data_IF_973717202961
#
_entry.id   IF_973717202961
#
_cell.length_a   1.000
_cell.length_b   1.000
_cell.length_c   1.000
_cell.angle_alpha   90.00
_cell.angle_beta   90.00
_cell.angle_gamma   90.00
#
_symmetry.space_group_name_H-M   'P 1'
#
loop_
_entity.id
_entity.type
_entity.pdbx_description
1 polymer ?
#
# COMPACT_ATOMS: atom_id res chain seq x y z
N UNK A 1 -29.76 10.69 21.15
CA UNK A 1 -29.94 9.57 21.33
C UNK A 1 -29.19 9.12 20.33
N UNK A 2 -27.61 7.89 21.20
CA UNK A 2 -26.61 7.49 21.03
C UNK A 2 -27.21 6.16 20.15
N UNK A 3 -27.19 5.52 18.86
CA UNK A 3 -27.18 4.21 18.86
C UNK A 3 -26.67 3.54 18.91
N UNK A 4 -26.55 2.57 20.23
CA UNK A 4 -25.66 1.52 20.27
C UNK A 4 -25.29 0.71 18.82
N UNK A 5 -23.76 0.52 18.50
CA UNK A 5 -23.73 0.05 17.50
C UNK A 5 -23.57 -1.31 18.19
N UNK A 6 -24.12 -2.41 17.39
CA UNK A 6 -24.30 -3.44 17.85
C UNK A 6 -23.03 -4.08 17.00
N UNK A 7 -21.89 -4.42 17.37
CA UNK A 7 -20.52 -5.00 17.79
C UNK A 7 -21.03 -6.56 16.65
N UNK A 8 -20.70 -6.40 14.87
CA UNK A 8 -21.46 -7.70 14.10
C UNK A 8 -19.97 -8.52 14.54
N UNK A 9 -20.36 -9.88 14.22
CA UNK A 9 -19.32 -10.47 14.52
C UNK A 9 -18.51 -10.76 13.03
N UNK A 10 -16.86 -11.22 13.30
CA UNK A 10 -16.35 -11.50 12.29
C UNK A 10 -16.49 -12.18 11.02
N UNK A 11 -17.24 -12.96 11.12
CA UNK A 11 -18.13 -13.95 9.75
C UNK A 11 -19.20 -13.36 9.61
N UNK A 12 -19.81 -12.37 9.92
CA UNK A 12 -21.07 -11.83 9.27
C UNK A 12 -20.49 -10.65 8.60
N UNK A 13 -19.30 -9.82 9.04
CA UNK A 13 -18.82 -8.65 8.45
C UNK A 13 -18.12 -9.47 7.51
N UNK A 14 -17.33 -10.81 6.71
CA UNK A 14 -17.05 -11.48 6.16
C UNK A 14 -18.24 -11.50 4.99
N UNK A 15 -18.83 -12.19 5.49
CA UNK A 15 -20.15 -12.86 4.60
C UNK A 15 -20.75 -11.35 3.74
N UNK A 16 -20.95 -10.29 4.58
CA UNK A 16 -21.96 -8.76 4.29
C UNK A 16 -20.35 -8.35 2.63
N UNK A 17 -19.17 -8.57 3.45
CA UNK A 17 -18.02 -7.69 2.62
C UNK A 17 -18.33 -8.79 0.96
N UNK A 18 -18.05 -10.06 1.38
CA UNK A 18 -18.25 -10.93 -0.12
C UNK A 18 -19.81 -11.03 -0.62
N UNK A 19 -20.98 -10.63 -0.48
CA UNK A 19 -22.41 -10.27 -1.03
C UNK A 19 -22.15 -9.12 -1.39
N UNK A 20 -21.34 -7.71 -1.13
CA UNK A 20 -21.05 -6.68 -1.47
C UNK A 20 -20.55 -6.95 -2.72
N UNK A 21 -19.32 -7.88 -2.66
CA UNK A 21 -18.31 -7.52 -3.58
C UNK A 21 -18.93 -8.46 -5.22
N UNK A 22 -19.78 -9.37 -5.13
CA UNK A 22 -20.02 -10.64 -5.97
C UNK A 22 -21.59 -9.61 -6.68
N UNK A 23 -22.30 -9.05 -5.69
CA UNK A 23 -23.38 -8.23 -6.52
C UNK A 23 -22.53 -6.79 -7.33
N UNK A 24 -21.44 -6.21 -6.82
CA UNK A 24 -20.98 -5.59 -7.25
C UNK A 24 -20.51 -5.66 -9.01
N UNK A 25 -19.86 -6.67 -8.69
CA UNK A 25 -19.16 -7.16 -9.51
C UNK A 25 -20.13 -7.61 -10.79
N UNK A 26 -21.38 -8.14 -11.01
CA UNK A 26 -22.34 -8.53 -11.76
C UNK A 26 -23.04 -7.25 -12.13
N UNK A 27 -22.96 -6.14 -11.40
CA UNK A 27 -23.85 -5.03 -12.20
C UNK A 27 -23.06 -4.59 -12.98
N UNK A 28 -21.55 -4.26 -12.95
CA UNK A 28 -20.51 -3.76 -13.53
C UNK A 28 -20.07 -4.47 -14.76
N UNK A 29 -20.60 -6.04 -15.07
CA UNK A 29 -20.65 -6.68 -15.89
C UNK A 29 -21.34 -6.01 -16.80
N UNK A 30 -22.64 -6.42 -16.18
CA UNK A 30 -24.13 -5.49 -17.06
C UNK A 30 -24.08 -4.46 -17.42
N UNK A 31 -23.58 -3.52 -16.62
CA UNK A 31 -23.32 -1.93 -17.37
C UNK A 31 -22.61 -1.59 -18.20
N UNK A 32 -21.37 -2.22 -18.02
CA UNK A 32 -20.36 -2.55 -19.45
C UNK A 32 -20.40 -2.96 -20.32
N UNK A 33 -21.25 -4.30 -20.32
CA UNK A 33 -21.92 -4.70 -21.62
C UNK A 33 -23.21 -3.92 -22.61
N UNK A 34 -24.24 -3.48 -21.51
CA UNK A 34 -25.00 -2.48 -21.88
C UNK A 34 -24.47 -1.09 -22.51
N UNK A 35 -23.93 -0.29 -22.11
CA UNK A 35 -23.35 0.76 -22.60
C UNK A 35 -22.40 0.43 -23.54
N UNK A 36 -21.61 -0.87 -23.67
CA UNK A 36 -20.25 -0.51 -24.75
C UNK A 36 -21.58 -1.62 -26.26
N UNK A 37 -22.63 -2.12 -26.06
CA UNK A 37 -23.35 -2.60 -27.10
C UNK A 37 -23.93 -1.09 -27.49
N UNK A 38 -24.54 -0.20 -26.65
CA UNK A 38 -25.39 1.00 -27.36
C UNK A 38 -23.96 2.05 -27.77
N UNK A 39 -22.90 2.25 -27.22
CA UNK A 39 -22.13 2.90 -27.54
C UNK A 39 -21.45 2.35 -28.65
N UNK A 40 -21.35 1.13 -29.08
CA UNK A 40 -21.29 0.54 -30.73
C UNK A 40 -22.32 1.49 -31.56
N UNK A 41 -23.39 1.05 -30.95
CA UNK A 41 -24.45 1.12 -32.59
C UNK A 41 -24.60 3.08 -32.36
N UNK A 42 -24.15 3.67 -31.27
CA UNK A 42 -24.82 4.89 -31.18
C UNK A 42 -23.45 5.77 -32.30
N UNK A 43 -22.20 5.22 -32.46
CA UNK A 43 -21.07 5.77 -32.52
C UNK A 43 -20.64 6.54 -31.73
N UNK A 44 -21.13 6.53 -30.59
CA UNK A 44 -20.88 7.56 -29.20
C UNK A 44 -19.27 7.11 -28.80
N UNK A 45 -18.54 8.14 -29.01
CA UNK A 45 -17.42 8.13 -28.08
C UNK A 45 -17.26 8.08 -26.78
N UNK A 46 -18.21 8.76 -26.21
CA UNK A 46 -18.33 9.23 -24.76
C UNK A 46 -19.52 8.12 -23.77
N UNK A 47 -20.02 7.34 -24.26
CA UNK A 47 -20.61 6.66 -24.13
C UNK A 47 -19.82 5.07 -23.98
N UNK A 48 -18.77 4.68 -25.45
CA UNK A 48 -17.90 4.01 -25.10
C UNK A 48 -17.24 4.19 -24.20
N UNK A 49 -15.95 5.35 -23.57
CA UNK A 49 -15.37 5.73 -22.76
C UNK A 49 -15.83 5.42 -21.17
N UNK A 50 -17.02 5.97 -20.94
CA UNK A 50 -18.38 5.53 -19.87
C UNK A 50 -18.15 3.79 -19.75
N UNK A 51 -18.23 2.73 -20.83
CA UNK A 51 -18.40 1.62 -20.38
C UNK A 51 -17.22 1.03 -20.20
N UNK A 52 -15.93 1.48 -20.78
CA UNK A 52 -14.39 1.25 -20.16
C UNK A 52 -14.33 1.69 -18.70
N UNK A 53 -14.72 2.60 -18.69
CA UNK A 53 -14.72 3.24 -17.28
C UNK A 53 -15.16 1.78 -16.29
N UNK A 54 -16.69 1.31 -16.72
CA UNK A 54 -17.00 0.19 -15.69
C UNK A 54 -16.47 -1.35 -16.12
N UNK A 55 -15.64 -1.22 -17.21
CA UNK A 55 -14.92 -2.55 -17.66
C UNK A 55 -13.51 -2.36 -16.19
N UNK A 56 -13.01 -1.17 -15.90
CA UNK A 56 -11.76 -0.80 -15.09
C UNK A 56 -12.29 -1.47 -13.90
N UNK A 57 -13.71 -0.95 -13.44
CA UNK A 57 -14.18 -1.27 -12.27
C UNK A 57 -14.36 -2.89 -12.07
N UNK A 58 -14.59 -3.39 -12.95
CA UNK A 58 -14.75 -5.28 -13.29
C UNK A 58 -13.63 -5.46 -12.76
N UNK A 59 -12.68 -5.50 -13.79
CA UNK A 59 -11.34 -5.34 -14.11
C UNK A 59 -10.61 -5.39 -12.46
N UNK A 60 -10.69 -4.43 -11.90
CA UNK A 60 -10.58 -4.52 -10.50
C UNK A 60 -10.72 -5.35 -9.59
N UNK A 61 -12.74 -5.97 -9.60
CA UNK A 61 -13.14 -6.33 -9.31
C UNK A 61 -12.66 -8.01 -9.19
N UNK A 62 -12.54 -8.36 -10.52
CA UNK A 62 -12.16 -10.15 -10.79
C UNK A 62 -10.96 -9.81 -10.64
N UNK A 63 -10.06 -9.53 -10.80
CA UNK A 63 -8.40 -9.00 -10.39
C UNK A 63 -8.61 -9.55 -8.28
N UNK A 64 -9.60 -8.69 -8.22
CA UNK A 64 -9.59 -9.17 -6.31
C UNK A 64 -9.76 -10.66 -6.37
N UNK A 65 -10.74 -11.15 -7.19
CA UNK A 65 -11.39 -12.73 -6.97
C UNK A 65 -10.81 -13.80 -7.79
N UNK A 66 -10.30 -14.09 -8.80
CA UNK A 66 -9.07 -14.42 -9.62
C UNK A 66 -7.60 -14.49 -8.88
N UNK A 67 -7.46 -13.00 -8.20
CA UNK A 67 -6.05 -12.97 -8.02
C UNK A 67 -5.95 -13.28 -6.14
N UNK A 68 -7.20 -13.68 -5.53
CA UNK A 68 -7.38 -14.38 -3.96
C UNK A 68 -7.22 -16.18 -4.89
N UNK A 69 -7.94 -16.77 -6.11
CA UNK A 69 -7.88 -18.15 -6.45
C UNK A 69 -6.23 -18.10 -6.46
N UNK A 70 -5.54 -17.30 -7.40
CA UNK A 70 -4.19 -17.97 -7.64
C UNK A 70 -3.23 -17.41 -6.32
N UNK A 71 -3.60 -16.33 -5.73
CA UNK A 71 -2.85 -16.48 -4.82
C UNK A 71 -3.25 -17.17 -3.34
N UNK A 72 -3.99 -17.99 -3.19
CA UNK A 72 -4.51 -19.07 -2.84
C UNK A 72 -3.85 -20.21 -2.53
N UNK A 73 -3.07 -20.30 -3.78
CA UNK A 73 -1.93 -21.47 -4.38
C UNK A 73 -0.49 -21.25 -3.16
N UNK A 74 -0.75 -22.49 -2.50
CA UNK A 74 0.68 -22.54 -1.55
C UNK A 74 2.06 -22.02 -2.06
N UNK A 75 3.03 -21.94 -1.36
CA UNK A 75 4.36 -22.38 -1.36
C UNK A 75 5.31 -23.18 -2.31
N UNK A 76 5.34 -23.73 -3.38
CA UNK A 76 6.14 -24.32 -4.28
C UNK A 76 7.38 -24.79 -4.29
N UNK A 77 8.18 -25.66 -4.51
CA UNK A 77 9.90 -25.80 -5.14
C UNK A 77 10.46 -24.20 -5.91
N UNK A 78 9.49 -23.80 -6.81
CA UNK A 78 9.69 -22.89 -7.52
C UNK A 78 9.56 -21.56 -6.65
N UNK A 79 8.66 -21.71 -6.05
CA UNK A 79 8.30 -20.21 -5.57
C UNK A 79 8.11 -20.40 -3.82
N UNK A 80 9.36 -20.56 -3.23
CA UNK A 80 9.13 -20.87 -1.54
C UNK A 80 8.03 -19.52 -0.52
N UNK A 81 7.87 -18.35 -1.08
CA UNK A 81 6.98 -17.67 -0.53
C UNK A 81 5.93 -17.69 -0.81
N UNK A 82 5.46 -18.40 -2.08
CA UNK A 82 3.87 -18.33 -2.12
C UNK A 82 3.81 -17.68 -3.89
N UNK A 83 2.62 -17.53 -4.23
CA UNK A 83 2.03 -17.17 -5.58
C UNK A 83 1.35 -15.60 -4.93
N UNK A 84 1.16 -15.05 -4.14
CA UNK A 84 0.45 -13.88 -3.47
C UNK A 84 0.82 -12.56 -4.48
N UNK A 85 2.42 -12.33 -4.98
CA UNK A 85 2.08 -11.25 -5.60
C UNK A 85 1.72 -11.73 -7.01
N UNK A 86 1.26 -12.61 -7.56
CA UNK A 86 0.76 -12.48 -8.90
C UNK A 86 -0.77 -11.87 -9.47
N UNK A 87 -1.36 -11.55 -7.61
CA UNK A 87 -1.92 -10.64 -7.85
C UNK A 87 -1.55 -9.17 -8.23
N UNK A 88 -0.84 -8.47 -8.20
CA UNK A 88 0.05 -7.53 -8.05
C UNK A 88 0.48 -7.21 -9.60
N UNK A 89 0.57 -8.74 -10.18
CA UNK A 89 1.38 -8.42 -11.63
C UNK A 89 0.30 -8.69 -12.30
N UNK A 90 -0.62 -9.16 -11.99
CA UNK A 90 -2.62 -9.31 -12.94
C UNK A 90 -2.80 -8.43 -13.05
N UNK A 91 -2.60 -7.93 -11.85
CA UNK A 91 -3.39 -6.10 -11.91
C UNK A 91 -2.33 -4.78 -12.77
N UNK A 92 -1.08 -5.04 -12.83
CA UNK A 92 -0.32 -4.36 -13.93
C UNK A 92 -0.46 -4.84 -15.03
N UNK A 93 -0.88 -5.70 -15.39
CA UNK A 93 -1.53 -5.99 -16.77
C UNK A 93 -2.81 -5.53 -17.30
N UNK A 94 -3.72 -6.18 -16.24
CA UNK A 94 -4.82 -5.30 -16.35
C UNK A 94 -4.60 -3.47 -16.63
N UNK A 95 -3.55 -2.78 -15.91
CA UNK A 95 -4.08 -1.77 -16.05
C UNK A 95 -3.36 -1.22 -17.17
N UNK A 96 -2.18 -1.83 -17.75
CA UNK A 96 -1.19 -1.31 -19.38
C UNK A 96 -2.81 -1.47 -20.26
N UNK A 97 -3.62 -2.60 -20.23
CA UNK A 97 -4.41 -2.84 -21.09
C UNK A 97 -5.50 -1.67 -21.31
N UNK A 98 -6.23 -1.14 -19.94
CA UNK A 98 -7.21 0.16 -19.47
C UNK A 98 -6.35 1.05 -20.26
N UNK A 99 -5.06 1.46 -19.57
CA UNK A 99 -4.14 2.58 -20.41
C UNK A 99 -4.25 2.65 -21.69
N UNK A 100 -4.25 1.67 -22.27
CA UNK A 100 -4.07 1.44 -23.89
C UNK A 100 -5.16 2.06 -24.57
N UNK A 101 -6.16 1.61 -23.69
CA UNK A 101 -7.60 1.29 -24.20
C UNK A 101 -8.03 3.09 -24.28
N UNK A 102 -7.87 3.75 -22.75
CA UNK A 102 -7.86 5.36 -22.63
C UNK A 102 -7.27 6.24 -24.08
N UNK A 103 -5.91 5.48 -24.70
CA UNK A 103 -5.45 6.03 -25.58
C UNK A 103 -6.27 5.99 -26.72
N UNK A 104 -6.64 5.01 -26.65
CA UNK A 104 -7.43 4.61 -28.32
C UNK A 104 -8.72 5.38 -28.33
N UNK A 105 -9.58 5.81 -27.07
CA UNK A 105 -10.23 6.34 -27.05
C UNK A 105 -10.41 8.05 -26.45
N UNK A 106 -8.93 8.55 -26.39
CA UNK A 106 -8.75 9.30 -26.63
C UNK A 106 -8.25 9.92 -27.97
N UNK A 107 -7.82 9.25 -29.40
CA UNK A 107 -7.15 9.17 -30.22
C UNK A 107 -8.85 9.45 -30.96
N UNK A 108 -10.41 8.63 -31.22
CA UNK A 108 -11.15 8.83 -31.67
C UNK A 108 -11.89 9.29 -30.95
N UNK A 109 -11.46 10.17 -29.90
CA UNK A 109 -12.85 11.68 -29.02
C UNK A 109 -12.23 12.73 -30.07
N UNK A 110 -10.35 12.93 -30.00
CA UNK A 110 -9.83 13.62 -30.82
C UNK A 110 -10.21 13.95 -32.33
N UNK A 111 -10.30 12.62 -32.94
CA UNK A 111 -11.02 12.84 -34.53
C UNK A 111 -12.17 13.01 -34.53
N UNK A 112 -13.70 12.41 -33.49
CA UNK A 112 -14.56 12.86 -33.55
C UNK A 112 -14.85 14.36 -33.71
N UNK A 113 -13.58 14.93 -32.71
CA UNK A 113 -13.73 17.12 -32.64
C UNK A 113 -13.61 17.42 -33.54
N UNK A 114 -12.48 17.02 -34.99
CA UNK A 114 -12.21 17.54 -35.91
C UNK A 114 -13.04 17.16 -37.39
N UNK A 115 -13.41 15.76 -37.19
CA UNK A 115 -14.20 15.28 -38.43
C UNK A 115 -15.61 14.67 -37.29
N UNK A 116 -16.87 15.53 -37.14
CA UNK A 116 -18.15 15.38 -36.66
C UNK A 116 -18.69 14.12 -37.25
N UNK A 117 -18.72 13.16 -36.44
CA UNK A 117 -20.19 12.08 -37.26
C UNK A 117 -20.79 12.22 -36.53
N UNK A 118 -22.36 11.42 -37.01
CA UNK A 118 -23.44 12.02 -37.20
C UNK A 118 -23.84 10.80 -36.02
N UNK A 119 -24.37 10.59 -34.40
CA UNK A 119 -24.77 9.84 -33.33
C UNK A 119 -26.06 9.28 -34.12
N UNK A 120 -26.13 8.30 -33.70
CA UNK A 120 -27.80 6.45 -34.26
C UNK A 120 -28.05 7.23 -32.70
N UNK A 121 -28.51 7.95 -32.10
CA UNK A 121 -29.13 8.50 -31.31
C UNK A 121 -31.00 7.80 -30.86
N UNK A 122 -31.05 6.57 -30.46
CA UNK A 122 -32.36 5.84 -30.54
C UNK A 122 -32.99 6.03 -29.09
N UNK A 123 -34.28 5.77 -28.81
CA UNK A 123 -34.80 5.40 -27.16
C UNK A 123 -34.21 5.05 -26.20
N UNK A 124 -33.61 3.65 -26.92
CA UNK A 124 -32.75 2.08 -26.59
C UNK A 124 -31.76 3.16 -25.82
N UNK A 125 -30.76 4.09 -25.92
CA UNK A 125 -29.44 4.65 -25.91
C UNK A 125 -30.13 5.34 -24.20
N UNK A 126 -30.77 6.34 -24.49
CA UNK A 126 -31.78 6.87 -23.25
C UNK A 126 -31.93 6.18 -21.76
N UNK A 127 -32.91 5.03 -22.30
CA UNK A 127 -33.11 4.29 -21.48
C UNK A 127 -32.20 3.17 -20.59
N UNK A 128 -30.32 2.90 -21.73
CA UNK A 128 -29.60 2.13 -20.88
C UNK A 128 -29.34 3.28 -20.18
N UNK A 129 -28.92 4.39 -20.78
CA UNK A 129 -28.18 5.37 -19.56
C UNK A 129 -29.14 5.27 -18.30
N UNK A 130 -30.01 5.78 -18.25
CA UNK A 130 -31.26 5.85 -17.34
C UNK A 130 -30.88 5.16 -16.33
N UNK A 131 -30.91 3.89 -16.96
CA UNK A 131 -30.90 2.72 -16.56
C UNK A 131 -29.77 2.63 -15.59
N UNK A 132 -28.94 2.87 -15.91
CA UNK A 132 -27.11 2.44 -15.43
C UNK A 132 -26.95 4.08 -14.08
N UNK A 133 -27.92 4.66 -14.57
CA UNK A 133 -27.29 6.01 -13.58
C UNK A 133 -28.11 4.99 -12.27
N UNK A 134 -29.61 4.34 -12.34
CA UNK A 134 -30.63 4.12 -11.75
C UNK A 134 -29.53 2.92 -10.59
N UNK A 135 -28.63 2.32 -11.64
CA UNK A 135 -28.52 1.08 -11.13
C UNK A 135 -27.09 1.28 -10.29
N UNK A 136 -26.01 2.17 -10.56
CA UNK A 136 -25.10 2.65 -10.21
C UNK A 136 -25.77 3.53 -8.75
N UNK A 137 -26.75 4.40 -8.07
CA UNK A 137 -27.15 4.45 -7.11
C UNK A 137 -27.79 4.20 -6.35
N UNK A 138 -28.09 3.08 -7.08
CA UNK A 138 -28.31 1.66 -6.13
C UNK A 138 -27.61 0.85 -5.82
N UNK A 139 -26.09 0.57 -5.77
CA UNK A 139 -25.10 0.11 -5.85
C UNK A 139 -24.40 1.41 -4.69
N UNK A 140 -24.42 1.91 -5.20
CA UNK A 140 -23.58 3.22 -3.92
C UNK A 140 -24.52 3.54 -2.81
N UNK A 141 -25.92 3.27 -3.00
CA UNK A 141 -26.77 3.54 -1.64
C UNK A 141 -25.95 2.31 -0.53
N UNK A 142 -26.63 0.91 -1.59
CA UNK A 142 -25.83 -0.49 -0.69
C UNK A 142 -24.61 -0.42 -0.45
N UNK A 143 -23.14 -0.19 -1.08
CA UNK A 143 -22.30 0.27 -0.15
C UNK A 143 -22.01 0.87 0.41
N UNK A 144 -22.71 2.11 0.99
CA UNK A 144 -22.82 3.24 2.00
C UNK A 144 -23.86 2.60 3.27
N UNK A 145 -24.53 1.58 3.07
CA UNK A 145 -25.39 0.67 4.26
C UNK A 145 -24.12 -0.08 4.66
N UNK A 146 -23.57 -0.79 3.60
CA UNK A 146 -22.90 -1.88 3.96
C UNK A 146 -21.27 -1.06 5.17
N UNK A 147 -20.92 -0.61 4.39
CA UNK A 147 -19.71 0.45 4.52
C UNK A 147 -19.96 0.40 6.11
N UNK A 148 -20.72 1.54 6.94
CA UNK A 148 -21.10 1.87 7.95
C UNK A 148 -21.64 0.67 8.56
N UNK A 149 -22.18 -0.49 8.61
CA UNK A 149 -22.68 -1.36 9.34
C UNK A 149 -21.23 -2.38 9.46
N UNK A 150 -20.43 -2.30 8.47
CA UNK A 150 -19.49 -3.57 8.68
C UNK A 150 -18.06 -2.77 9.15
N UNK A 151 -18.02 -1.20 9.16
CA UNK A 151 -16.93 -0.54 9.72
C UNK A 151 -15.84 -0.87 8.83
N UNK A 152 -16.31 -0.34 7.16
CA UNK A 152 -14.75 -1.08 6.03
C UNK A 152 -15.19 0.34 5.14
N UNK A 153 -14.02 0.97 5.21
CA UNK A 153 -13.41 2.44 4.48
C UNK A 153 -13.02 1.93 3.24
N UNK A 154 -12.81 0.69 2.63
CA UNK A 154 -12.89 0.10 1.27
C UNK A 154 -14.16 0.12 0.85
N UNK A 155 -15.41 -0.36 1.18
CA UNK A 155 -16.75 0.05 0.99
C UNK A 155 -16.85 0.92 0.72
N UNK A 156 -16.47 2.12 1.48
CA UNK A 156 -16.74 4.01 1.44
C UNK A 156 -16.52 4.40 0.17
N UNK A 157 -15.07 3.88 0.33
CA UNK A 157 -13.99 4.21 -1.11
C UNK A 157 -15.20 3.54 -2.85
N UNK A 158 -15.57 2.52 -2.33
CA UNK A 158 -16.00 1.70 -3.66
C UNK A 158 -17.59 2.29 -3.89
N UNK A 159 -18.55 2.95 -2.51
CA UNK A 159 -19.39 3.95 -2.86
C UNK A 159 -19.25 5.02 -3.24
N UNK A 160 -18.26 5.93 -3.14
CA UNK A 160 -18.09 7.00 -3.53
C UNK A 160 -17.84 6.78 -5.45
N UNK A 161 -16.84 6.06 -5.53
CA UNK A 161 -16.88 5.55 -6.84
C UNK A 161 -18.38 5.26 -7.75
N UNK A 162 -18.96 4.42 -6.87
CA UNK A 162 -20.15 4.46 -7.61
C UNK A 162 -21.26 5.38 -7.92
N UNK A 163 -21.08 6.43 -6.92
CA UNK A 163 -21.30 7.78 -6.94
C UNK A 163 -20.92 8.60 -8.31
N UNK A 164 -19.57 8.64 -8.40
CA UNK A 164 -18.84 9.49 -9.33
C UNK A 164 -18.96 8.76 -10.98
N UNK A 165 -19.57 7.72 -10.64
CA UNK A 165 -19.61 6.91 -12.27
C UNK A 165 -21.27 7.38 -12.36
N UNK A 166 -22.22 7.20 -11.66
CA UNK A 166 -23.59 8.32 -11.80
C UNK A 166 -23.43 9.73 -12.65
N UNK A 167 -21.78 10.57 -11.84
CA UNK A 167 -21.70 11.80 -12.29
C UNK A 167 -21.21 11.81 -13.95
N UNK A 168 -20.74 10.97 -14.10
CA UNK A 168 -19.60 10.19 -15.51
C UNK A 168 -21.38 10.18 -16.48
N UNK A 169 -21.84 8.74 -15.91
CA UNK A 169 -22.99 8.84 -16.77
C UNK A 169 -23.93 9.68 -16.93
N UNK A 170 -24.32 10.52 -16.39
CA UNK A 170 -24.88 11.88 -16.54
C UNK A 170 -24.27 12.75 -17.17
N UNK A 171 -23.38 13.00 -17.21
CA UNK A 171 -22.56 13.58 -18.37
C UNK A 171 -22.78 13.20 -19.79
N UNK A 172 -22.35 12.12 -19.92
CA UNK A 172 -23.21 11.13 -21.59
C UNK A 172 -24.12 11.55 -21.27
N UNK A 173 -25.43 11.22 -20.77
CA UNK A 173 -26.50 11.39 -20.99
C UNK A 173 -27.07 12.99 -21.39
N UNK A 174 -26.80 13.41 -20.50
CA UNK A 174 -26.70 15.51 -20.97
C UNK A 174 -25.92 15.39 -22.26
N UNK A 175 -24.94 15.32 -22.54
CA UNK A 175 -24.19 14.95 -24.31
C UNK A 175 -24.88 14.28 -25.00
N UNK A 176 -25.40 13.28 -24.73
CA UNK A 176 -26.77 12.37 -26.03
C UNK A 176 -27.38 13.21 -26.51
N UNK A 177 -27.99 14.23 -24.98
CA UNK A 177 -29.83 14.87 -24.92
C UNK A 177 -29.17 15.98 -25.66
N UNK A 178 -28.16 16.82 -25.82
CA UNK A 178 -27.38 17.76 -26.38
C UNK A 178 -27.30 17.80 -27.67
N UNK A 179 -27.21 17.15 -28.22
CA UNK A 179 -26.76 16.62 -29.42
C UNK A 179 -27.99 16.49 -30.06
N UNK A 180 -28.94 14.95 -29.68
CA UNK A 180 -30.18 14.83 -30.43
C UNK A 180 -31.32 16.39 -30.38
N UNK A 181 -31.42 17.35 -29.90
CA UNK A 181 -31.87 18.45 -29.35
C UNK A 181 -32.08 19.35 -29.97
N UNK A 182 -30.59 19.96 -29.96
CA UNK A 182 -30.04 21.28 -30.34
C UNK A 182 -29.21 21.12 -32.04
N UNK A 183 -28.78 19.30 -32.04
CA UNK A 183 -27.66 19.17 -33.12
C UNK A 183 -26.22 19.19 -32.71
N UNK A 184 -25.94 20.11 -31.35
CA UNK A 184 -24.55 20.51 -31.14
C UNK A 184 -24.02 18.81 -30.77
N UNK A 185 -22.44 19.18 -31.58
CA UNK A 185 -21.67 17.58 -31.74
C UNK A 185 -20.91 17.85 -30.53
N UNK A 186 -21.12 17.65 -29.44
CA UNK A 186 -20.40 17.69 -27.67
C UNK A 186 -19.93 16.66 -27.83
N UNK A 187 -20.22 15.03 -28.18
CA UNK A 187 -19.47 13.65 -27.94
C UNK A 187 -18.07 13.48 -27.84
N UNK A 188 -17.74 14.31 -28.75
CA UNK A 188 -16.04 14.20 -29.19
C UNK A 188 -15.52 14.83 -27.71
N UNK A 189 -15.94 16.65 -27.44
CA UNK A 189 -15.26 16.59 -26.32
C UNK A 189 -15.65 16.15 -24.99
N UNK A 190 -16.93 15.37 -24.61
CA UNK A 190 -17.27 15.12 -23.93
C UNK A 190 -16.17 13.61 -23.71
N UNK A 191 -16.17 12.63 -24.64
CA UNK A 191 -15.31 11.62 -24.85
C UNK A 191 -13.95 11.64 -24.84
N UNK A 192 -13.07 12.91 -24.86
CA UNK A 192 -12.17 13.56 -24.62
C UNK A 192 -11.47 13.73 -22.92
N UNK A 193 -12.45 14.41 -22.67
CA UNK A 193 -12.38 14.66 -21.32
C UNK A 193 -12.43 13.28 -20.14
N UNK A 194 -13.39 12.38 -20.66
CA UNK A 194 -13.39 11.06 -20.14
C UNK A 194 -12.25 10.03 -20.02
N UNK A 195 -12.10 10.25 -21.34
CA UNK A 195 -10.62 9.45 -21.78
C UNK A 195 -9.16 10.01 -21.67
N UNK A 196 -9.06 11.16 -20.86
CA UNK A 196 -8.11 11.57 -19.86
C UNK A 196 -7.98 10.99 -18.52
N UNK A 197 -9.45 10.85 -18.11
CA UNK A 197 -9.90 10.70 -17.38
C UNK A 197 -9.98 8.85 -16.91
N UNK A 198 -9.65 7.92 -17.19
CA UNK A 198 -9.81 6.56 -17.96
C UNK A 198 -7.86 6.62 -18.02
N UNK A 199 -6.88 7.52 -18.31
CA UNK A 199 -5.71 7.31 -18.53
C UNK A 199 -5.33 7.67 -17.21
N UNK A 200 -5.77 8.59 -16.93
CA UNK A 200 -5.42 9.04 -15.43
C UNK A 200 -4.93 7.49 -14.36
N UNK A 201 -6.34 7.16 -14.44
CA UNK A 201 -6.53 6.29 -13.22
C UNK A 201 -5.79 5.00 -13.93
N UNK A 202 -5.53 4.35 -15.12
CA UNK A 202 -5.33 3.36 -15.71
C UNK A 202 -3.62 3.27 -15.09
N UNK A 203 -3.05 4.94 -15.61
CA UNK A 203 -1.58 5.16 -14.62
C UNK A 203 -1.46 4.92 -13.02
N UNK A 204 -2.43 5.67 -12.75
CA UNK A 204 -2.57 5.35 -11.07
C UNK A 204 -2.55 3.90 -10.95
N UNK A 205 -3.41 3.32 -11.11
CA UNK A 205 -3.43 1.76 -10.90
C UNK A 205 -1.74 1.07 -11.20
N UNK A 206 -1.63 1.46 -12.66
CA UNK A 206 -0.07 1.17 -12.87
C UNK A 206 0.88 1.38 -11.91
N UNK A 207 1.21 2.65 -11.31
CA UNK A 207 1.97 3.09 -10.67
C UNK A 207 1.82 2.32 -9.07
N UNK A 208 0.94 2.22 -8.35
CA UNK A 208 0.35 1.55 -6.96
C UNK A 208 0.67 0.58 -7.45
N UNK A 209 0.24 -0.76 -8.41
CA UNK A 209 1.02 -2.16 -8.48
C UNK A 209 2.29 -2.37 -8.72
N UNK A 210 3.03 -0.99 -9.36
CA UNK A 210 4.66 -1.16 -9.21
C UNK A 210 4.75 -0.86 -7.84
N UNK A 211 4.45 0.21 -7.41
CA UNK A 211 5.16 -0.06 -5.78
C UNK A 211 5.17 -0.97 -4.86
N UNK A 212 3.61 -1.78 -5.50
CA UNK A 212 3.42 -3.51 -4.25
C UNK A 212 4.15 -4.26 -5.00
N UNK A 213 4.63 -3.92 -6.26
CA UNK A 213 5.55 -5.42 -6.56
C UNK A 213 7.36 -4.81 -6.28
N UNK A 214 7.31 -3.63 -5.91
CA UNK A 214 8.96 -3.49 -5.46
C UNK A 214 8.81 -3.57 -3.94
N UNK A 215 7.44 -3.44 -2.96
CA UNK A 215 7.59 -3.71 -1.48
C UNK A 215 7.41 -2.48 -1.16
N UNK A 216 5.94 -2.26 -0.87
CA UNK A 216 5.35 -0.78 -0.54
C UNK A 216 5.92 -0.94 1.16
N UNK A 217 6.24 0.10 1.58
CA UNK A 217 6.51 0.60 3.11
C UNK A 217 5.00 0.17 3.79
N UNK A 218 5.65 -0.06 5.05
CA UNK A 218 4.10 -0.57 5.80
C UNK A 218 3.40 0.46 6.51
N UNK A 219 2.15 0.67 6.63
CA UNK A 219 1.67 1.78 7.56
C UNK A 219 2.16 2.27 8.99
N UNK A 220 2.51 3.48 9.31
CA UNK A 220 3.09 4.17 10.15
C UNK A 220 2.13 3.33 11.97
N UNK A 221 1.11 2.84 11.40
CA UNK A 221 0.26 2.38 12.56
C UNK A 221 0.46 0.77 12.53
N UNK A 222 0.98 0.10 11.35
CA UNK A 222 1.57 -1.44 11.71
C UNK A 222 2.96 -1.45 12.11
N UNK A 223 3.68 0.26 11.72
CA UNK A 223 5.16 -0.42 12.38
C UNK A 223 5.09 0.04 13.73
N UNK A 224 4.30 1.11 14.26
CA UNK A 224 3.81 1.58 15.69
C UNK A 224 3.59 0.12 16.65
N UNK A 225 2.64 -0.83 15.70
CA UNK A 225 1.97 -2.19 16.75
C UNK A 225 3.00 -3.15 17.02
N UNK A 226 4.01 -3.03 15.64
CA UNK A 226 5.23 -4.17 15.83
C UNK A 226 5.86 -3.87 17.06
N UNK A 227 6.10 -2.33 16.61
CA UNK A 227 7.39 -1.77 17.96
C UNK A 227 6.73 -2.10 19.30
N UNK A 228 5.29 -1.73 19.62
CA UNK A 228 4.90 -1.60 21.03
C UNK A 228 4.48 -3.45 21.29
N UNK A 229 4.54 -4.19 20.20
CA UNK A 229 4.64 -5.80 20.80
C UNK A 229 6.40 -5.98 21.45
N UNK A 230 7.04 -5.82 20.48
CA UNK A 230 8.72 -5.84 20.87
C UNK A 230 9.17 -5.22 22.14
N UNK A 231 8.62 -3.76 22.60
CA UNK A 231 8.94 -3.10 23.52
C UNK A 231 8.18 -3.98 24.88
N UNK A 232 7.11 -5.19 24.73
CA UNK A 232 6.20 -5.42 25.65
C UNK A 232 7.18 -6.63 26.14
N UNK A 233 8.45 -7.11 25.73
CA UNK A 233 9.46 -8.04 26.28
C UNK A 233 10.12 -7.55 27.09
N UNK A 234 10.01 -8.04 28.34
CA UNK A 234 11.31 -7.73 29.55
C UNK A 234 12.09 -8.62 28.93
N UNK A 235 12.44 -9.78 28.26
CA UNK A 235 13.81 -10.80 28.23
C UNK A 235 14.32 -10.12 27.09
N UNK A 236 14.21 -8.76 26.51
CA UNK A 236 14.78 -8.03 25.51
C UNK A 236 15.40 -6.42 26.26
N UNK A 237 16.64 -6.56 26.06
CA UNK A 237 17.09 -4.91 26.26
C UNK A 237 16.91 -3.88 25.53
N UNK A 238 16.10 -4.09 24.16
CA UNK A 238 15.90 -3.10 23.26
C UNK A 238 15.69 -3.93 21.97
N UNK A 239 16.10 -3.18 20.58
CA UNK A 239 15.62 -3.56 19.45
C UNK A 239 15.81 -2.73 17.92
N UNK A 240 16.61 -2.69 17.46
CA UNK A 240 16.75 -1.70 16.11
C UNK A 240 16.38 -2.62 15.07
N UNK A 241 16.62 -1.67 13.54
CA UNK A 241 16.59 -2.49 12.19
C UNK A 241 15.38 -3.01 12.06
N UNK A 242 14.31 -2.93 12.60
CA UNK A 242 12.97 -3.03 12.24
C UNK A 242 12.47 -3.41 10.33
N UNK A 243 13.08 -4.01 9.76
CA UNK A 243 12.74 -4.04 8.48
C UNK A 243 11.68 -4.89 7.80
N UNK A 244 10.42 -3.95 7.53
CA UNK A 244 9.01 -4.87 7.36
C UNK A 244 8.87 -5.13 5.81
N UNK A 245 9.07 -5.80 4.97
CA UNK A 245 8.26 -6.67 3.87
C UNK A 245 7.55 -7.40 3.18
N UNK A 246 6.84 -7.22 2.20
CA UNK A 246 5.51 -8.27 1.81
C UNK A 246 5.53 -8.75 0.74
N UNK A 247 5.52 -10.17 0.59
CA UNK A 247 5.33 -11.14 -0.20
C UNK A 247 4.31 -10.91 -1.21
N UNK A 248 2.99 -9.87 -1.09
CA UNK A 248 1.72 -10.30 -1.07
C UNK A 248 0.87 -9.43 -0.15
N UNK A 249 -0.53 -9.68 -0.77
CA UNK A 249 -1.67 -8.71 0.45
C UNK A 249 -1.23 -9.12 1.75
N UNK A 250 -1.54 -10.40 1.88
CA UNK A 250 -1.40 -11.10 3.31
C UNK A 250 0.02 -12.23 3.69
N UNK A 251 0.78 -11.81 3.12
CA UNK A 251 1.91 -12.21 2.93
C UNK A 251 3.30 -11.09 3.73
N UNK A 252 3.37 -11.06 4.92
CA UNK A 252 4.10 -10.14 5.70
C UNK A 252 5.27 -10.66 6.08
N UNK A 253 6.10 -10.25 6.17
CA UNK A 253 7.61 -10.67 6.57
C UNK A 253 8.48 -9.54 7.06
N UNK A 254 9.34 -9.39 8.32
CA UNK A 254 9.96 -8.68 9.10
C UNK A 254 11.31 -9.44 9.08
N UNK A 255 12.21 -8.50 9.06
CA UNK A 255 13.42 -8.82 10.06
C UNK A 255 14.06 -8.24 11.20
N UNK A 256 14.51 -8.31 12.17
CA UNK A 256 14.31 -6.90 13.12
C UNK A 256 15.63 -7.48 14.36
N UNK A 257 16.62 -6.85 14.50
CA UNK A 257 18.01 -6.88 15.62
C UNK A 257 17.31 -7.02 17.14
N UNK A 258 17.50 -8.08 17.78
CA UNK A 258 17.08 -8.12 19.36
C UNK A 258 18.13 -7.95 20.23
N UNK A 259 18.32 -6.85 21.23
CA UNK A 259 19.67 -6.38 22.02
C UNK A 259 19.42 -7.15 23.45
N UNK A 260 19.94 -8.50 23.61
CA UNK A 260 20.00 -9.73 24.78
C UNK A 260 21.03 -9.24 25.13
N UNK A 261 21.05 -9.94 26.71
CA UNK A 261 22.18 -9.90 27.93
C UNK A 261 23.38 -10.88 27.12
N UNK A 262 24.69 -10.31 27.49
CA UNK A 262 25.47 -11.47 26.58
C UNK A 262 25.90 -12.56 27.71
N UNK A 263 25.46 -12.56 28.78
CA UNK A 263 25.47 -13.20 29.99
C UNK A 263 24.87 -14.77 29.77
N UNK A 264 23.33 -14.58 28.63
CA UNK A 264 22.74 -15.96 28.72
C UNK A 264 23.52 -16.73 27.63
N UNK A 265 22.93 -18.37 27.83
CA UNK A 265 23.44 -18.95 27.28
C UNK A 265 23.08 -18.87 25.46
N UNK A 266 23.37 -19.50 24.53
CA UNK A 266 23.10 -19.68 23.38
C UNK A 266 21.60 -20.36 23.21
N UNK A 267 21.26 -21.03 24.41
CA UNK A 267 19.39 -21.61 24.18
C UNK A 267 18.71 -21.29 24.48
N UNK A 268 19.16 -20.20 25.58
CA UNK A 268 18.27 -18.92 26.53
C UNK A 268 17.97 -18.09 25.14
N UNK A 269 18.81 -17.98 24.75
CA UNK A 269 18.95 -16.54 24.05
C UNK A 269 17.95 -17.22 22.64
N UNK A 270 18.28 -18.35 22.17
CA UNK A 270 17.46 -18.81 21.40
C UNK A 270 15.49 -18.95 21.50
N UNK A 271 15.61 -19.13 22.54
CA UNK A 271 14.01 -19.52 23.50
C UNK A 271 13.57 -18.47 23.56
N UNK A 272 14.20 -16.90 23.68
CA UNK A 272 13.82 -15.86 23.68
C UNK A 272 13.29 -15.30 22.24
N UNK A 273 14.04 -15.31 21.56
CA UNK A 273 13.66 -14.93 20.12
C UNK A 273 12.60 -16.13 19.26
N UNK A 274 12.28 -17.72 19.65
CA UNK A 274 11.24 -18.14 19.02
C UNK A 274 10.23 -18.00 19.84
N UNK A 275 10.12 -17.52 21.06
CA UNK A 275 8.69 -16.97 21.39
C UNK A 275 8.66 -15.70 20.48
N UNK A 276 9.46 -14.54 20.39
CA UNK A 276 8.98 -13.44 19.77
C UNK A 276 8.26 -13.72 18.43
N UNK A 277 9.14 -14.80 17.76
CA UNK A 277 8.77 -14.74 16.18
C UNK A 277 7.53 -15.72 16.21
N UNK A 278 7.13 -16.54 17.33
CA UNK A 278 5.71 -17.48 17.11
C UNK A 278 5.10 -16.46 17.74
N UNK A 279 5.00 -15.82 18.73
CA UNK A 279 4.10 -14.79 18.79
C UNK A 279 3.51 -13.75 18.21
N UNK A 280 4.52 -12.87 17.04
CA UNK A 280 4.65 -12.21 15.88
C UNK A 280 3.59 -12.48 14.72
N UNK A 281 4.14 -14.38 14.86
CA UNK A 281 3.10 -14.88 13.56
C UNK A 281 1.65 -15.24 14.48
N UNK A 282 1.38 -15.28 15.33
CA UNK A 282 0.22 -15.43 16.10
C UNK A 282 -0.62 -14.25 15.93
N UNK A 283 -0.39 -13.01 16.40
CA UNK A 283 -1.03 -12.23 16.80
C UNK A 283 -0.83 -11.07 15.55
N UNK A 284 0.18 -11.08 14.74
CA UNK A 284 0.39 -10.04 13.99
C UNK A 284 0.02 -10.40 12.57
N UNK A 285 0.38 -11.99 12.22
CA UNK A 285 0.39 -12.48 11.06
C UNK A 285 1.81 -12.20 10.46
N UNK A 286 2.57 -11.78 10.69
CA UNK A 286 3.53 -11.43 10.48
C UNK A 286 5.16 -12.57 10.36
N UNK A 287 5.48 -13.10 9.60
CA UNK A 287 6.75 -14.12 9.62
C UNK A 287 8.00 -13.20 9.89
N UNK A 288 8.31 -13.02 11.51
CA UNK A 288 9.55 -12.63 11.91
C UNK A 288 10.63 -13.17 11.70
N UNK A 289 11.86 -12.85 11.23
CA UNK A 289 13.19 -13.24 11.59
C UNK A 289 14.11 -12.41 12.63
N UNK A 290 14.49 -12.91 13.76
CA UNK A 290 15.33 -12.24 14.65
C UNK A 290 16.76 -12.16 14.10
N UNK A 291 17.76 -11.32 14.43
CA UNK A 291 18.96 -11.27 14.61
C UNK A 291 18.80 -10.94 16.20
N UNK A 292 20.45 -12.12 16.40
CA UNK A 292 20.40 -11.46 17.92
C UNK A 292 21.93 -10.46 18.01
N UNK A 293 21.55 -9.90 18.96
CA UNK A 293 22.53 -8.68 18.79
C UNK A 293 22.81 -8.93 20.64
N UNK A 294 23.92 -9.76 21.57
CA UNK A 294 24.38 -9.50 22.80
C UNK A 294 24.91 -8.15 22.89
N UNK A 295 24.28 -7.94 24.16
CA UNK A 295 24.87 -6.65 25.03
C UNK A 295 25.45 -6.77 25.80
N UNK A 296 26.69 -6.39 26.27
CA UNK A 296 27.56 -6.42 27.60
C UNK A 296 27.12 -5.61 28.29
N UNK A 297 26.01 -6.15 29.01
CA UNK A 297 25.25 -5.36 30.20
C UNK A 297 26.04 -5.48 31.40
N UNK A 298 26.88 -6.32 31.72
CA UNK A 298 27.69 -6.84 33.29
C UNK A 298 28.88 -6.01 33.21
N UNK A 299 29.28 -6.00 31.82
CA UNK A 299 30.92 -5.00 31.80
C UNK A 299 30.83 -3.78 32.38
N UNK A 300 31.41 -3.24 33.10
CA UNK A 300 31.28 -2.35 33.57
C UNK A 300 32.26 -0.94 32.74
N UNK A 301 33.04 -1.25 32.06
CA UNK A 301 33.82 -0.47 30.96
C UNK A 301 32.65 -0.38 29.85
N UNK A 302 31.95 -0.97 29.42
CA UNK A 302 31.22 -1.15 28.52
C UNK A 302 30.48 0.17 28.84
N UNK A 303 29.62 -0.10 29.86
CA UNK A 303 28.39 0.53 30.49
C UNK A 303 29.02 1.84 30.36
N UNK A 304 29.94 2.04 30.83
CA UNK A 304 30.69 3.78 31.21
C UNK A 304 31.08 3.82 29.90
N UNK A 305 31.71 3.43 28.43
CA UNK A 305 31.35 4.09 27.41
C UNK A 305 30.04 4.10 26.68
N UNK A 306 29.30 3.11 26.80
CA UNK A 306 28.23 2.97 26.31
C UNK A 306 27.34 4.87 26.60
N UNK A 307 27.75 4.79 27.75
CA UNK A 307 26.21 6.18 28.55
C UNK A 307 27.38 7.62 27.83
N UNK A 308 28.99 7.10 27.43
CA UNK A 308 29.28 8.91 27.51
C UNK A 308 29.63 8.46 26.05
N UNK A 309 29.47 7.85 25.09
CA UNK A 309 29.02 7.66 23.61
C UNK A 309 27.54 8.06 23.35
N UNK A 310 26.56 7.68 24.02
CA UNK A 310 25.22 8.22 24.08
C UNK A 310 25.30 9.62 24.12
N UNK A 311 25.77 10.17 25.18
CA UNK A 311 25.76 11.52 25.81
C UNK A 311 26.35 12.38 24.70
N UNK A 312 27.92 11.85 23.64
CA UNK A 312 28.21 12.89 22.89
C UNK A 312 27.51 12.59 21.43
N UNK A 313 26.70 11.76 21.19
CA UNK A 313 26.08 11.99 19.84
C UNK A 313 24.71 12.43 20.47
N UNK A 314 23.96 12.39 21.34
CA UNK A 314 23.02 13.49 22.00
C UNK A 314 23.32 14.84 21.86
N UNK A 315 24.50 15.37 22.64
CA UNK A 315 25.39 16.42 22.32
C UNK A 315 25.70 16.83 20.62
N UNK A 316 25.74 15.82 19.77
CA UNK A 316 26.29 16.38 18.31
C UNK A 316 24.59 16.39 17.80
N UNK A 317 23.52 16.02 17.96
CA UNK A 317 22.19 16.45 17.45
C UNK A 317 21.62 15.45 18.12
N UNK A 318 20.08 16.00 18.47
CA UNK A 318 18.90 14.87 19.29
C UNK A 318 18.82 13.78 18.68
N UNK A 319 18.60 14.20 17.30
CA UNK A 319 18.48 13.14 16.04
C UNK A 319 18.85 11.82 15.79
N UNK A 320 20.48 12.36 16.04
CA UNK A 320 21.43 10.88 16.19
C UNK A 320 21.10 9.96 16.63
N UNK A 321 21.07 8.27 16.41
CA UNK A 321 21.14 7.63 17.43
C UNK A 321 22.12 6.58 17.39
N UNK A 322 22.60 5.97 18.19
CA UNK A 322 23.81 4.81 18.46
C UNK A 322 23.14 3.40 18.56
N UNK A 323 23.60 2.26 17.63
CA UNK A 323 23.63 0.90 17.60
C UNK A 323 24.77 0.09 17.66
N UNK A 324 25.21 -1.16 17.85
CA UNK A 324 25.90 -1.94 17.59
C UNK A 324 27.43 -1.51 18.15
N UNK A 325 27.10 -0.93 19.59
CA UNK A 325 28.60 -0.75 20.31
C UNK A 325 29.31 -2.20 20.73
N UNK A 326 30.54 -2.63 19.67
CA UNK A 326 31.00 -3.50 20.03
C UNK A 326 32.52 -3.12 20.17
N UNK A 327 33.08 -3.61 21.47
CA UNK A 327 34.51 -3.33 22.08
C UNK A 327 35.47 -4.24 21.76
N UNK A 328 36.63 -4.39 20.32
CA UNK A 328 37.12 -5.12 19.97
C UNK A 328 38.48 -4.97 20.06
N UNK A 329 39.62 -5.84 19.56
CA UNK A 329 41.05 -5.79 19.60
C UNK A 329 41.34 -5.72 21.42
N UNK A 330 40.67 -6.47 22.42
CA UNK A 330 41.14 -6.03 23.35
C UNK A 330 41.35 -4.70 24.01
N UNK A 331 39.80 -4.15 23.89
CA UNK A 331 39.91 -2.96 24.69
C UNK A 331 40.82 -1.69 23.61
N UNK A 332 40.87 -2.08 22.65
CA UNK A 332 41.42 -1.03 21.67
C UNK A 332 41.13 -0.09 20.77
N UNK A 333 40.16 -0.71 20.22
CA UNK A 333 38.82 -0.48 19.04
C UNK A 333 37.83 -0.08 19.29
N UNK A 334 36.42 0.38 19.22
CA UNK A 334 35.27 0.57 19.13
C UNK A 334 34.73 0.67 17.68
N UNK A 335 33.83 -0.38 17.49
CA UNK A 335 33.04 -0.40 16.30
C UNK A 335 31.84 -0.08 16.73
N UNK A 336 30.99 0.95 16.50
CA UNK A 336 29.20 1.39 16.56
C UNK A 336 28.68 1.75 14.80
N UNK A 337 27.47 1.99 14.78
CA UNK A 337 26.22 2.69 13.84
C UNK A 337 25.85 3.88 14.73
N UNK A 338 25.98 4.54 13.52
CA UNK A 338 25.11 5.85 13.60
C UNK A 338 24.41 6.48 12.97
N UNK A 339 23.04 6.14 13.40
CA UNK A 339 21.64 6.17 12.03
C UNK A 339 21.85 8.04 11.82
N UNK A 340 21.78 8.59 10.98
CA UNK A 340 21.59 9.61 10.57
C UNK A 340 20.27 9.94 9.74
N UNK A 341 19.71 10.80 9.68
CA UNK A 341 18.33 11.72 9.37
C UNK A 341 19.06 12.14 7.86
N UNK A 342 18.44 12.16 6.98
CA UNK A 342 18.68 12.33 5.67
C UNK A 342 18.53 14.34 6.00
N UNK A 343 17.73 14.76 6.84
CA UNK A 343 17.64 16.01 6.88
C UNK A 343 18.83 16.49 7.79
N UNK A 344 19.60 15.73 8.53
CA UNK A 344 20.72 16.00 9.28
C UNK A 344 21.98 17.30 8.36
N UNK A 345 22.76 18.28 9.06
CA UNK A 345 23.26 19.03 7.96
C UNK A 345 25.00 18.98 7.61
N UNK A 346 25.24 18.31 8.67
CA UNK A 346 26.49 17.58 8.61
C UNK A 346 26.77 16.71 7.69
N UNK A 347 27.38 16.42 6.83
CA UNK A 347 27.93 15.37 6.58
C UNK A 347 29.18 14.06 6.79
N UNK A 348 28.83 13.12 6.80
CA UNK A 348 29.54 11.91 7.45
C UNK A 348 30.91 12.45 7.90
N UNK A 349 31.70 12.64 6.75
CA UNK A 349 32.78 13.12 7.42
C UNK A 349 33.00 13.80 8.10
N UNK A 350 32.67 14.77 8.28
CA UNK A 350 33.19 15.89 9.07
C UNK A 350 32.11 15.63 11.28
N UNK A 351 30.94 14.74 10.39
CA UNK A 351 30.44 14.14 11.72
C UNK A 351 31.60 13.23 12.30
N UNK A 352 31.83 11.78 11.43
CA UNK A 352 33.33 11.33 12.23
C UNK A 352 34.02 12.07 12.87
N UNK A 353 34.60 13.53 12.38
CA UNK A 353 36.04 13.94 13.29
C UNK A 353 35.25 14.37 14.40
N UNK A 354 33.94 14.77 14.43
CA UNK A 354 33.30 15.90 15.69
C UNK A 354 33.33 14.46 16.59
N UNK A 355 32.97 12.82 16.32
CA UNK A 355 32.77 12.44 17.34
C UNK A 355 34.54 11.89 17.46
N UNK A 356 35.16 11.47 16.75
CA UNK A 356 36.94 10.87 16.86
C UNK A 356 37.22 12.25 18.16
N UNK A 357 36.85 13.30 17.97
CA UNK A 357 37.43 14.39 19.35
C UNK A 357 36.72 14.53 20.64
N UNK A 358 35.62 14.20 20.19
CA UNK A 358 34.76 14.21 21.44
C UNK A 358 35.02 12.64 22.20
N UNK A 359 35.71 11.56 21.84
CA UNK A 359 35.59 10.76 22.30
C UNK A 359 37.48 10.45 22.81
N UNK A 360 37.86 11.01 22.39
CA UNK A 360 39.68 11.27 22.65
C UNK A 360 39.62 12.01 23.85
N UNK A 361 38.43 13.32 24.00
CA UNK A 361 38.02 14.05 24.78
C UNK A 361 37.73 13.63 25.96
N UNK A 362 36.55 13.10 25.77
CA UNK A 362 35.75 12.62 27.18
C UNK A 362 35.63 10.60 27.43
N UNK A 363 36.08 10.15 27.07
CA UNK A 363 36.17 8.29 26.58
C UNK A 363 37.69 8.29 26.87
N UNK A 364 38.78 8.64 25.79
CA UNK A 364 39.86 8.31 25.80
C UNK A 364 40.32 8.24 24.16
N UNK A 365 41.50 7.48 24.02
CA UNK A 365 41.93 6.77 23.06
C UNK A 365 41.59 6.07 22.75
N UNK A 366 41.04 5.91 21.32
CA UNK A 366 40.27 4.50 20.97
C UNK A 366 40.54 4.53 19.43
N UNK A 367 40.78 3.45 18.70
CA UNK A 367 40.74 2.92 17.22
C UNK A 367 38.89 3.22 17.39
N UNK A 368 38.21 3.99 15.93
CA UNK A 368 37.14 4.15 15.69
C UNK A 368 36.85 3.59 14.19
N UNK A 369 35.72 2.45 14.19
CA UNK A 369 35.23 1.80 13.21
C UNK A 369 33.79 2.51 13.38
N UNK A 370 33.48 3.56 12.57
CA UNK A 370 32.05 3.90 12.64
C UNK A 370 31.27 3.79 11.42
N UNK A 371 30.46 3.24 11.05
CA UNK A 371 29.27 3.19 10.30
C UNK A 371 27.87 4.09 9.98
N UNK A 372 27.67 4.81 9.44
CA UNK A 372 26.71 5.88 9.20
C UNK A 372 25.55 5.31 8.45
N UNK A 373 24.46 5.03 9.42
CA UNK A 373 23.35 4.36 8.39
C UNK A 373 22.38 5.67 8.06
N UNK A 374 22.00 5.51 6.60
CA UNK A 374 21.35 7.04 6.08
C UNK A 374 19.65 6.15 6.04
N UNK A 375 19.89 5.05 6.58
CA UNK A 375 18.29 4.35 5.91
C UNK A 375 16.87 4.64 7.00
N UNK A 376 16.47 5.18 6.12
CA UNK A 376 15.12 5.44 7.18
C UNK A 376 14.02 4.69 7.73
N UNK A 377 14.44 3.18 8.14
CA UNK A 377 14.00 2.19 8.35
C UNK A 377 14.08 1.66 9.90
N UNK A 378 15.05 2.88 10.31
CA UNK A 378 15.43 2.31 11.47
C UNK A 378 14.86 3.29 12.62
N UNK A 379 13.46 3.55 12.75
CA UNK A 379 12.70 4.71 13.58
C UNK A 379 12.46 4.27 15.04
#
# INVERSE_FOLDING_TARGET
MSKEQKTISGQERTKKGIIAGILGLITNILLFVAKFAIGLFSGSVSIMADAINSLSDTASSILTLVGFKIAAKPADQEHPFGHERFEYISGLFVSIIITYVGFQFLDASIRKIFRPEHLVLTPIVFLVLIFSILLKLLQGRMYTRFSKTIQSEALKATAKDSYNDVFTTLAVLVSAGIERFTGWRIDGYVGFVLAGYIIFSGIMMLRDFVYELLGSRPTAEEIKTMEKQLSSYKSILGFHDLLVHNYGPNKKFASVHIEVDDSLNLNEAHKIIDIIEKDFKKTLDVDLVCHLDPVAIHNEQYRKILKQLRQIIKELGEELRLHDLRIIRKGKELQFDIVVPQNFKLPDDVLEEKIRQAIEKKVGSFELDITFDHNYLLY
#
